data_IF_262310767742
#
_entry.id   IF_262310767742
#
_cell.length_a   1.000
_cell.length_b   1.000
_cell.length_c   1.000
_cell.angle_alpha   90.00
_cell.angle_beta   90.00
_cell.angle_gamma   90.00
#
_symmetry.space_group_name_H-M   'P 1'
#
loop_
_entity.id
_entity.type
_entity.pdbx_description
1 polymer ?
#
# COMPACT_ATOMS: atom_id res chain seq x y z
N UNK A 1 -7.51 17.69 16.13
CA UNK A 1 -6.95 15.99 16.01
C UNK A 1 -6.40 16.27 15.12
N UNK A 2 -5.35 16.37 14.04
CA UNK A 2 -5.05 16.46 12.91
C UNK A 2 -4.33 15.20 12.37
N UNK A 3 -4.26 15.02 11.38
CA UNK A 3 -4.49 13.95 10.30
C UNK A 3 -2.77 13.32 11.18
N UNK A 4 -2.11 12.16 11.65
CA UNK A 4 -1.32 11.84 12.13
C UNK A 4 -0.77 10.88 11.16
N UNK A 5 -0.01 10.32 10.42
CA UNK A 5 0.39 9.12 9.45
C UNK A 5 1.18 8.52 10.56
N UNK A 6 0.60 7.32 10.42
CA UNK A 6 0.76 5.59 11.36
C UNK A 6 2.36 5.24 10.54
N UNK A 7 1.84 4.88 9.30
CA UNK A 7 3.03 4.44 9.02
C UNK A 7 3.63 4.92 7.09
N UNK A 8 4.41 4.64 6.62
CA UNK A 8 4.42 4.48 5.43
C UNK A 8 5.40 3.46 4.76
N UNK A 9 4.59 3.31 3.71
CA UNK A 9 5.66 1.69 2.90
C UNK A 9 5.99 2.18 1.74
N UNK A 10 6.76 1.25 1.21
CA UNK A 10 7.17 0.91 -0.27
C UNK A 10 6.89 -0.40 -0.81
N UNK A 11 6.55 -0.24 -2.02
CA UNK A 11 5.73 -2.00 -2.47
C UNK A 11 6.38 -1.91 -4.52
N UNK A 12 7.27 -3.09 -4.70
CA UNK A 12 7.76 -2.76 -5.58
C UNK A 12 6.63 -4.14 -6.49
N UNK A 13 6.31 -3.82 -7.63
CA UNK A 13 5.20 -5.10 -8.32
C UNK A 13 6.51 -6.33 -8.52
N UNK A 14 5.66 -7.44 -8.19
CA UNK A 14 6.76 -8.58 -8.93
C UNK A 14 5.56 -9.22 -10.03
N UNK A 15 6.63 -9.46 -11.25
CA UNK A 15 5.27 -10.19 -12.52
C UNK A 15 4.14 -10.85 -12.32
N UNK A 16 4.50 -11.71 -11.25
CA UNK A 16 3.69 -13.13 -11.00
C UNK A 16 3.00 -13.06 -9.96
N UNK A 17 3.75 -12.12 -8.61
CA UNK A 17 2.93 -12.25 -7.35
C UNK A 17 2.52 -11.18 -6.92
N UNK A 18 2.52 -9.74 -8.00
CA UNK A 18 1.94 -8.88 -8.02
C UNK A 18 2.63 -7.86 -6.58
N UNK A 19 1.73 -6.59 -6.30
CA UNK A 19 2.56 -6.11 -5.19
C UNK A 19 2.85 -6.89 -4.29
N UNK A 20 4.38 -5.92 -3.51
CA UNK A 20 4.69 -6.54 -2.25
C UNK A 20 5.41 -5.53 -1.88
N UNK A 21 5.35 -5.36 -0.46
CA UNK A 21 5.92 -4.54 0.56
C UNK A 21 7.52 -4.68 0.46
N UNK A 22 8.30 -3.47 -0.03
CA UNK A 22 9.61 -4.07 0.14
C UNK A 22 10.61 -3.25 1.25
N UNK A 23 9.48 -1.98 1.78
CA UNK A 23 9.90 -1.45 2.81
C UNK A 23 9.11 -0.92 3.62
N UNK A 24 8.71 -0.61 4.80
CA UNK A 24 8.15 -0.10 5.87
C UNK A 24 8.59 0.48 6.79
N UNK A 25 8.14 1.36 7.63
CA UNK A 25 8.29 2.19 8.67
C UNK A 25 7.07 2.57 9.61
N UNK A 26 6.70 2.10 10.84
CA UNK A 26 7.78 1.30 11.65
C UNK A 26 7.99 -0.19 10.81
N UNK A 27 9.01 -1.03 10.83
CA UNK A 27 8.98 -2.47 10.78
C UNK A 27 7.32 -3.06 11.07
N UNK A 28 7.35 -4.22 10.47
CA UNK A 28 6.14 -5.05 10.57
C UNK A 28 4.98 -4.33 10.58
N UNK A 29 4.52 -3.02 10.64
CA UNK A 29 3.95 -2.68 11.09
C UNK A 29 2.15 -2.81 10.00
N UNK A 30 2.45 -2.81 9.03
CA UNK A 30 1.79 -4.03 8.03
C UNK A 30 1.60 -5.32 7.58
N UNK A 31 0.55 -6.27 8.22
CA UNK A 31 0.59 -7.73 8.48
C UNK A 31 0.29 -8.08 6.72
N UNK A 32 0.93 -9.01 6.85
CA UNK A 32 -0.11 -9.49 5.09
C UNK A 32 -1.38 -9.59 5.04
N UNK A 33 -2.16 -10.04 6.27
CA UNK A 33 -3.47 -9.64 5.84
C UNK A 33 -4.03 -8.18 5.69
N UNK A 34 -3.43 -7.30 5.87
CA UNK A 34 -3.68 -6.41 6.13
C UNK A 34 -3.10 -5.55 4.56
N UNK A 35 -2.08 -6.08 3.76
CA UNK A 35 -1.83 -5.66 3.15
C UNK A 35 -2.76 -6.09 1.83
N UNK A 36 -3.26 -7.71 2.04
CA UNK A 36 -3.85 -8.00 0.83
C UNK A 36 -5.31 -6.80 0.70
N UNK A 37 -5.81 -6.52 1.85
CA UNK A 37 -6.48 -5.51 1.05
C UNK A 37 -6.33 -4.04 0.75
N UNK A 38 -4.81 -3.91 0.96
CA UNK A 38 -4.59 -2.68 0.32
C UNK A 38 -3.67 -2.62 -0.83
N UNK A 39 -3.44 -3.52 -1.21
CA UNK A 39 -2.28 -3.48 -1.96
C UNK A 39 -3.05 -3.62 -3.52
N UNK A 40 -4.34 -3.06 -3.90
CA UNK A 40 -5.37 -2.55 -4.64
C UNK A 40 -5.11 -1.63 -5.61
N UNK A 41 -4.70 -0.86 -3.96
CA UNK A 41 -4.25 0.62 -4.74
C UNK A 41 -2.87 1.09 -4.80
N UNK A 42 -2.08 0.03 -4.43
CA UNK A 42 -1.09 -0.07 -5.52
C UNK A 42 -0.60 -0.03 -6.97
N UNK A 43 -1.38 -1.10 -6.87
CA UNK A 43 -1.58 -1.30 -8.56
C UNK A 43 -2.43 -0.28 -8.66
N UNK A 44 -2.32 0.42 -9.74
CA UNK A 44 -3.20 1.77 -10.11
C UNK A 44 -4.23 1.04 -10.93
N UNK A 45 -5.21 0.61 -10.99
CA UNK A 45 -6.21 0.86 -11.79
C UNK A 45 -6.23 1.98 -12.43
N UNK A 46 -6.52 2.07 -14.11
CA UNK A 46 -6.47 3.37 -14.64
C UNK A 46 -7.53 4.53 -14.28
N UNK A 47 -8.51 3.92 -13.77
CA UNK A 47 -9.46 4.70 -13.06
C UNK A 47 -9.03 5.17 -11.44
N UNK A 48 -8.00 4.86 -11.65
CA UNK A 48 -7.48 4.79 -10.10
C UNK A 48 -6.55 6.14 -10.24
N UNK A 49 -5.87 6.49 -11.19
CA UNK A 49 -4.56 7.30 -11.63
C UNK A 49 -5.25 8.59 -11.48
N UNK A 50 -4.05 9.34 -10.66
CA UNK A 50 -4.17 10.62 -10.11
C UNK A 50 -5.39 11.00 -9.12
N UNK A 51 -5.46 9.86 -8.73
CA UNK A 51 -6.76 10.03 -7.53
C UNK A 51 -6.23 9.89 -6.53
N UNK A 52 -6.98 10.55 -5.40
CA UNK A 52 -6.63 10.52 -4.12
C UNK A 52 -7.65 9.13 -2.93
N UNK A 53 -7.23 7.96 -3.19
CA UNK A 53 -7.95 7.08 -2.89
C UNK A 53 -8.07 7.05 -0.85
N UNK A 54 -9.34 7.03 -0.14
CA UNK A 54 -9.97 6.86 1.06
C UNK A 54 -10.46 5.97 0.91
N UNK A 55 -11.01 5.25 2.34
CA UNK A 55 -11.66 3.97 2.83
C UNK A 55 -13.24 4.87 3.76
#
# INVERSE_FOLDING_TARGET
MGCRIECVFFSEFHPTLGPKITYQVPEDFISRELFDTIQVYVITKPELQNKLITV
#
